data_IF_171669729899
#
_entry.id   IF_171669729899
#
_cell.length_a   1.000
_cell.length_b   1.000
_cell.length_c   1.000
_cell.angle_alpha   90.00
_cell.angle_beta   90.00
_cell.angle_gamma   90.00
#
_symmetry.space_group_name_H-M   'P 1'
#
loop_
_entity.id
_entity.type
_entity.pdbx_description
1 polymer ?
#
# COMPACT_ATOMS: atom_id res chain seq x y z
N UNK A 1 -40.07 1.44 -59.89
CA UNK A 1 -39.31 0.16 -59.76
C UNK A 1 -39.15 0.68 -58.43
N UNK A 2 -39.77 -0.39 -57.44
CA UNK A 2 -39.28 -0.82 -56.03
C UNK A 2 -37.89 -1.19 -55.83
N UNK A 3 -37.31 -0.49 -54.90
CA UNK A 3 -35.98 -1.58 -54.26
C UNK A 3 -36.70 -1.41 -52.82
N UNK A 4 -36.54 -2.87 -52.49
CA UNK A 4 -36.51 -3.37 -50.66
C UNK A 4 -34.60 -3.21 -50.69
N UNK A 5 -34.37 -3.16 -49.39
CA UNK A 5 -33.21 -3.66 -48.61
C UNK A 5 -33.47 -3.40 -47.46
N UNK A 6 -33.29 -4.47 -46.52
CA UNK A 6 -33.52 -5.46 -45.12
C UNK A 6 -32.99 -4.21 -43.80
N UNK A 7 -33.87 -3.65 -43.35
CA UNK A 7 -33.06 -3.09 -41.66
C UNK A 7 -32.81 -4.62 -40.78
N UNK A 8 -31.43 -4.83 -40.76
CA UNK A 8 -30.80 -5.74 -40.04
C UNK A 8 -31.03 -5.00 -38.18
N UNK A 9 -31.25 -6.27 -37.80
CA UNK A 9 -31.29 -6.94 -36.13
C UNK A 9 -30.16 -6.64 -35.27
N UNK A 10 -30.60 -5.72 -34.58
CA UNK A 10 -29.44 -6.04 -32.98
C UNK A 10 -28.57 -4.85 -32.94
N UNK A 11 -28.55 -3.98 -32.19
CA UNK A 11 -27.62 -3.89 -31.04
C UNK A 11 -27.89 -4.17 -29.25
N UNK A 12 -27.40 -5.48 -29.22
CA UNK A 12 -27.26 -5.87 -27.55
C UNK A 12 -26.02 -5.05 -27.41
N UNK A 13 -26.20 -5.15 -26.11
CA UNK A 13 -24.77 -4.78 -25.12
C UNK A 13 -25.13 -3.25 -24.66
N UNK A 14 -26.34 -2.88 -23.19
CA UNK A 14 -25.81 -2.44 -22.49
C UNK A 14 -24.41 -3.13 -21.60
N UNK A 15 -23.01 -2.75 -22.26
CA UNK A 15 -21.69 -3.17 -21.72
C UNK A 15 -22.45 -1.85 -19.91
N UNK A 16 -22.77 -2.62 -18.86
CA UNK A 16 -22.33 -1.95 -17.97
C UNK A 16 -21.19 -1.84 -17.69
N UNK A 17 -20.02 -0.82 -17.56
CA UNK A 17 -18.84 -0.58 -17.00
C UNK A 17 -19.19 -0.93 -15.29
N UNK A 18 -18.92 -2.07 -14.85
CA UNK A 18 -18.56 -2.37 -13.50
C UNK A 18 -17.49 -1.22 -13.57
N UNK A 19 -18.09 -0.13 -13.05
CA UNK A 19 -16.82 0.87 -12.22
C UNK A 19 -16.08 0.07 -11.02
N UNK A 20 -14.73 -0.63 -11.73
CA UNK A 20 -14.16 -0.75 -10.68
C UNK A 20 -13.47 0.59 -9.68
N UNK A 21 -14.14 1.27 -9.27
CA UNK A 21 -14.15 2.51 -8.36
C UNK A 21 -12.66 2.38 -7.26
N UNK A 22 -11.69 2.94 -8.08
CA UNK A 22 -10.01 2.28 -7.61
C UNK A 22 -9.44 2.67 -8.72
N UNK A 23 -9.62 4.28 -9.12
CA UNK A 23 -8.11 4.80 -10.11
C UNK A 23 -6.98 4.69 -9.24
N UNK A 24 -5.94 3.97 -10.18
CA UNK A 24 -4.76 3.34 -9.75
C UNK A 24 -3.73 5.13 -9.48
N UNK A 25 -4.09 6.09 -9.98
CA UNK A 25 -3.74 7.31 -9.22
C UNK A 25 -3.81 8.01 -7.80
N UNK A 26 -4.36 7.01 -6.92
CA UNK A 26 -4.86 7.87 -5.52
C UNK A 26 -3.76 7.00 -4.36
N UNK A 27 -2.87 6.73 -5.47
CA UNK A 27 -1.62 5.83 -3.89
C UNK A 27 -0.96 6.42 -3.49
N UNK A 28 -1.05 6.21 -1.95
CA UNK A 28 -0.36 7.33 -1.18
C UNK A 28 1.04 6.18 -0.96
N UNK A 29 2.20 6.69 -0.90
CA UNK A 29 3.34 5.76 -0.63
C UNK A 29 3.82 6.19 0.93
N UNK A 30 4.79 5.06 1.52
CA UNK A 30 5.32 5.44 2.52
C UNK A 30 6.78 6.31 2.17
N UNK A 31 7.25 7.21 3.11
CA UNK A 31 8.29 7.61 2.93
C UNK A 31 9.44 7.17 3.81
N UNK A 32 8.56 6.97 5.40
CA UNK A 32 9.60 6.60 6.45
C UNK A 32 8.57 6.08 7.50
N UNK A 33 9.10 4.66 8.05
CA UNK A 33 10.38 4.99 7.93
C UNK A 33 11.03 3.91 6.39
N UNK A 34 12.45 4.47 5.94
CA UNK A 34 12.10 4.20 4.73
C UNK A 34 11.98 2.70 4.11
N UNK A 35 11.13 2.16 3.59
CA UNK A 35 10.17 1.41 3.11
C UNK A 35 11.25 0.87 1.94
N UNK A 36 12.28 -0.19 1.54
CA UNK A 36 13.06 -0.52 0.52
C UNK A 36 11.71 -0.81 -0.63
N UNK A 37 12.31 0.36 -1.01
CA UNK A 37 10.97 1.04 -2.25
C UNK A 37 12.07 -0.26 -3.58
N UNK A 38 11.56 -0.98 -3.55
CA UNK A 38 12.64 -2.11 -4.41
C UNK A 38 13.09 -0.89 -5.63
N UNK A 39 14.30 -1.11 -5.92
CA UNK A 39 14.74 0.24 -6.78
C UNK A 39 14.47 -1.49 -8.35
N UNK A 40 14.18 0.25 -9.05
CA UNK A 40 14.09 0.12 -10.97
C UNK A 40 15.15 -0.38 -11.08
N UNK A 41 16.27 -1.40 -10.83
CA UNK A 41 17.20 -1.13 -10.78
C UNK A 41 17.38 -2.94 -10.69
N UNK A 42 17.91 -3.78 -11.41
CA UNK A 42 18.38 -5.14 -11.67
C UNK A 42 19.53 -5.09 -10.57
N UNK A 43 19.22 -5.75 -9.30
CA UNK A 43 20.48 -6.34 -8.61
C UNK A 43 19.91 -7.58 -7.89
N UNK A 44 20.22 -8.41 -8.45
CA UNK A 44 19.70 -9.67 -8.61
C UNK A 44 19.80 -10.00 -6.70
N UNK A 45 18.56 -9.86 -5.52
CA UNK A 45 18.51 -9.85 -4.60
C UNK A 45 19.07 -11.82 -4.55
N UNK A 46 20.73 -12.05 -4.14
CA UNK A 46 21.13 -13.41 -3.79
C UNK A 46 20.65 -13.35 -2.41
N UNK A 47 19.73 -14.30 -1.88
CA UNK A 47 19.26 -14.99 -0.55
C UNK A 47 20.09 -13.88 0.38
N UNK A 48 19.72 -12.44 0.57
CA UNK A 48 19.66 -11.71 1.45
C UNK A 48 17.97 -11.32 2.05
N UNK A 49 18.13 -12.21 3.03
CA UNK A 49 17.18 -11.91 4.18
C UNK A 49 16.47 -10.55 4.35
N UNK A 50 15.30 -10.03 3.71
CA UNK A 50 14.79 -8.95 4.17
C UNK A 50 14.56 -8.12 5.22
N UNK A 51 15.45 -7.60 6.06
CA UNK A 51 16.04 -6.61 6.93
C UNK A 51 14.55 -5.88 7.33
N UNK A 52 13.74 -5.73 7.87
CA UNK A 52 13.03 -4.20 7.96
C UNK A 52 14.07 -3.35 8.46
N UNK A 53 13.99 -1.89 8.02
CA UNK A 53 14.37 -0.62 8.59
C UNK A 53 13.99 -0.44 10.64
N UNK A 54 15.26 -0.09 11.15
CA UNK A 54 15.00 -0.25 12.82
C UNK A 54 14.80 1.32 12.78
N UNK A 55 13.33 1.82 13.21
CA UNK A 55 13.62 3.12 13.90
C UNK A 55 14.25 3.95 14.76
N UNK A 56 14.25 5.03 14.91
CA UNK A 56 15.34 5.86 16.15
C UNK A 56 14.56 5.80 17.33
N UNK A 57 13.03 5.45 17.21
CA UNK A 57 12.43 6.08 18.46
C UNK A 57 11.22 4.96 18.63
N UNK A 58 10.79 4.84 20.31
CA UNK A 58 9.13 4.09 20.11
C UNK A 58 8.00 5.05 19.67
N UNK A 59 8.61 6.02 19.24
CA UNK A 59 7.31 7.00 18.64
C UNK A 59 7.46 7.46 17.35
N UNK A 60 7.74 6.35 16.75
CA UNK A 60 8.28 7.25 15.45
C UNK A 60 7.44 7.88 14.61
N UNK A 61 7.80 9.36 13.89
CA UNK A 61 7.21 9.82 13.08
C UNK A 61 7.37 9.29 11.74
N UNK A 62 6.03 8.69 10.89
CA UNK A 62 5.85 8.60 9.97
C UNK A 62 5.54 9.46 9.05
N UNK A 63 6.15 9.09 7.61
CA UNK A 63 5.52 10.44 6.35
C UNK A 63 5.51 9.40 5.79
N UNK A 64 4.52 9.99 4.72
CA UNK A 64 4.40 9.85 3.29
C UNK A 64 4.27 10.61 2.22
N UNK A 65 4.21 10.61 0.79
CA UNK A 65 3.96 11.31 -0.50
C UNK A 65 2.58 11.42 -0.18
N UNK A 66 2.50 12.61 -0.72
CA UNK A 66 1.05 13.34 -1.20
C UNK A 66 0.92 12.57 -2.28
N UNK A 67 -0.58 12.36 -3.02
CA UNK A 67 -0.92 11.95 -4.16
C UNK A 67 -0.72 12.86 -5.42
N UNK A 68 -0.73 11.84 -6.54
CA UNK A 68 -0.58 13.25 -7.84
C UNK A 68 -1.81 14.34 -7.98
N UNK A 69 -1.53 15.43 -8.24
CA UNK A 69 -2.12 16.69 -7.94
C UNK A 69 -3.35 16.28 -6.53
N UNK A 70 -2.52 16.74 -5.39
CA UNK A 70 -3.16 16.93 -4.04
C UNK A 70 -4.17 18.09 -4.56
N UNK A 71 -5.10 18.13 -3.43
CA UNK A 71 -6.40 19.19 -3.37
C UNK A 71 -6.68 19.81 -2.00
N UNK A 72 -6.44 21.14 -1.30
CA UNK A 72 -6.63 21.14 -0.39
C UNK A 72 -7.50 20.83 0.88
N UNK A 73 -8.56 19.52 0.73
CA UNK A 73 -9.35 19.18 1.36
C UNK A 73 -8.98 17.72 1.50
N UNK A 74 -7.76 17.20 0.99
CA UNK A 74 -7.14 15.98 0.63
C UNK A 74 -6.84 15.73 2.64
N UNK A 75 -7.46 14.59 2.93
CA UNK A 75 -7.02 13.88 3.93
C UNK A 75 -6.43 12.71 4.65
N UNK A 76 -5.36 12.31 5.32
CA UNK A 76 -5.08 10.59 5.43
C UNK A 76 -5.52 10.32 6.57
N UNK A 77 -5.84 8.81 6.25
CA UNK A 77 -5.60 7.89 7.45
C UNK A 77 -4.30 7.22 7.35
N UNK A 78 -4.09 6.96 8.87
CA UNK A 78 -2.74 5.96 9.40
C UNK A 78 -3.32 4.69 9.83
N UNK A 79 -2.89 3.40 9.95
CA UNK A 79 -3.10 2.69 10.85
C UNK A 79 -1.93 1.78 10.73
N UNK A 80 -1.83 1.21 12.26
CA UNK A 80 -0.40 0.32 12.80
C UNK A 80 -0.84 -0.96 13.28
N UNK A 81 -0.52 -2.28 12.94
CA UNK A 81 -0.74 -3.58 13.31
C UNK A 81 0.56 -4.07 13.94
N UNK A 82 0.63 -4.61 14.86
CA UNK A 82 1.18 -5.39 15.65
C UNK A 82 1.80 -6.64 14.56
N UNK A 83 2.92 -7.67 14.59
CA UNK A 83 3.46 -8.19 13.88
C UNK A 83 3.37 -9.76 14.88
N UNK A 84 3.30 -10.81 13.74
CA UNK A 84 3.51 -12.18 14.85
C UNK A 84 4.35 -12.70 13.71
N UNK A 85 5.59 -13.36 13.94
CA UNK A 85 6.61 -14.26 13.41
C UNK A 85 5.78 -15.05 13.18
N UNK A 86 5.07 -15.92 11.82
CA UNK A 86 4.95 -16.93 11.11
C UNK A 86 5.67 -17.58 10.67
N UNK A 87 7.35 -17.58 10.29
CA UNK A 87 7.92 -18.45 9.46
C UNK A 87 9.66 -17.57 10.07
N UNK A 88 10.62 -18.20 9.80
CA UNK A 88 11.61 -17.31 9.69
C UNK A 88 11.33 -16.19 8.65
N UNK A 89 10.59 -16.52 7.77
CA UNK A 89 11.06 -15.32 6.52
C UNK A 89 9.72 -14.58 6.51
N UNK A 90 8.77 -14.65 7.24
CA UNK A 90 7.14 -14.56 7.23
C UNK A 90 7.01 -13.30 8.35
N UNK A 91 5.95 -12.50 8.18
CA UNK A 91 4.99 -11.90 9.61
C UNK A 91 4.02 -11.81 9.53
N UNK A 92 3.13 -12.34 9.89
CA UNK A 92 1.78 -12.24 9.82
C UNK A 92 0.91 -10.51 10.35
N UNK A 93 0.22 -10.45 9.93
CA UNK A 93 -0.57 -9.11 10.62
C UNK A 93 -1.28 -9.64 11.57
N UNK A 94 -1.11 -8.68 12.79
CA UNK A 94 -1.91 -8.71 14.10
C UNK A 94 -2.65 -7.68 14.29
N UNK A 95 -3.00 -7.47 15.84
CA UNK A 95 -4.42 -6.58 16.14
C UNK A 95 -4.02 -4.82 15.36
N UNK A 96 -4.81 -4.52 15.10
CA UNK A 96 -4.44 -3.08 15.67
C UNK A 96 -4.31 -2.69 16.76
N UNK A 97 -2.92 -1.38 17.34
CA UNK A 97 -2.38 -0.83 17.95
C UNK A 97 -2.52 0.53 17.75
N UNK A 98 -2.49 0.69 16.74
CA UNK A 98 -2.60 2.73 16.74
C UNK A 98 -3.68 2.78 14.91
N UNK A 99 -5.10 3.73 15.56
CA UNK A 99 -5.02 4.37 14.32
C UNK A 99 -5.33 5.94 14.24
N UNK A 100 -5.10 6.75 13.43
CA UNK A 100 -6.24 8.22 13.15
C UNK A 100 -6.24 8.18 12.21
N UNK A 101 -7.25 9.54 12.11
CA UNK A 101 -7.64 9.90 10.88
C UNK A 101 -8.36 11.22 10.58
N UNK A 102 -8.23 11.65 9.75
CA UNK A 102 -8.50 13.21 8.70
C UNK A 102 -6.97 13.80 9.31
N UNK A 103 -5.71 13.21 8.84
CA UNK A 103 -4.82 14.09 8.99
C UNK A 103 -4.25 14.87 7.94
N UNK A 104 -4.15 16.13 8.09
CA UNK A 104 -3.92 17.27 7.10
C UNK A 104 -2.43 17.79 6.74
N UNK A 105 -1.53 16.96 7.59
CA UNK A 105 -0.10 17.38 7.46
C UNK A 105 0.69 15.47 6.84
N UNK A 106 1.44 15.78 6.24
CA UNK A 106 1.90 14.49 5.57
C UNK A 106 3.36 13.91 6.30
N UNK A 107 2.89 13.96 7.73
CA UNK A 107 3.67 13.54 8.55
C UNK A 107 3.27 13.39 9.91
N UNK A 108 3.04 12.06 11.14
CA UNK A 108 2.44 11.51 11.93
C UNK A 108 3.61 11.45 12.62
N UNK A 109 3.25 11.93 13.64
CA UNK A 109 4.16 11.44 15.18
C UNK A 109 3.41 10.34 16.09
N UNK A 110 3.95 9.23 16.62
CA UNK A 110 2.58 8.22 17.26
C UNK A 110 2.27 8.98 18.84
N UNK A 111 1.31 8.96 19.22
CA UNK A 111 1.31 9.85 20.61
C UNK A 111 1.06 8.55 21.25
N UNK A 112 1.04 7.47 20.97
CA UNK A 112 1.10 6.32 21.83
C UNK A 112 3.25 5.98 21.77
N UNK A 113 3.55 4.99 22.24
CA UNK A 113 4.59 4.27 22.56
C UNK A 113 4.44 3.09 22.64
N UNK A 114 5.20 2.32 21.41
CA UNK A 114 5.25 1.12 20.29
C UNK A 114 6.27 0.48 21.50
N UNK A 115 6.04 -1.08 21.75
CA UNK A 115 7.19 -1.62 22.74
C UNK A 115 8.45 -2.25 21.30
N UNK A 116 9.64 -2.44 22.37
CA UNK A 116 10.65 -2.01 22.04
C UNK A 116 11.05 -3.56 20.82
N UNK A 117 11.96 -3.78 20.73
CA UNK A 117 12.57 -4.72 19.54
C UNK A 117 11.30 -5.68 18.55
N UNK A 118 10.84 -4.76 18.51
CA UNK A 118 9.32 -5.45 18.12
C UNK A 118 8.85 -4.97 16.27
N UNK A 119 8.68 -5.81 15.41
CA UNK A 119 8.50 -5.14 14.15
C UNK A 119 6.49 -5.26 14.31
N UNK A 120 6.15 -4.19 13.58
CA UNK A 120 5.04 -3.50 13.15
C UNK A 120 4.28 -3.21 11.62
N UNK A 121 3.34 -3.13 11.11
CA UNK A 121 3.05 -3.28 10.20
C UNK A 121 2.41 -1.75 10.11
N UNK A 122 2.38 -0.53 8.81
CA UNK A 122 1.50 0.49 8.89
C UNK A 122 1.35 0.74 7.74
N UNK A 123 0.61 1.36 7.64
CA UNK A 123 -0.46 1.76 6.35
C UNK A 123 -0.95 3.43 6.39
N UNK A 124 -1.31 3.86 5.06
CA UNK A 124 -1.61 5.49 5.18
C UNK A 124 -2.94 5.42 3.91
N UNK A 125 -3.59 5.80 3.97
CA UNK A 125 -4.77 5.89 2.81
C UNK A 125 -5.18 7.15 3.10
N UNK A 126 -5.69 7.84 1.68
CA UNK A 126 -6.09 8.99 1.35
C UNK A 126 -7.87 9.14 1.72
N UNK A 127 -8.39 10.64 1.67
CA UNK A 127 -9.89 10.35 1.79
C UNK A 127 -9.75 12.03 0.82
N UNK A 128 -10.88 12.06 0.17
CA UNK A 128 -10.83 13.51 -0.70
C UNK A 128 -12.36 13.60 -0.74
N UNK A 129 -13.06 14.71 -0.39
CA UNK A 129 -13.95 15.48 -0.63
C UNK A 129 -15.61 14.53 -0.52
N UNK A 130 -15.03 14.20 1.14
CA UNK A 130 -16.26 13.24 1.91
C UNK A 130 -16.87 11.92 1.23
N UNK A 131 -16.07 11.50 0.31
CA UNK A 131 -15.84 10.13 -0.48
C UNK A 131 -15.76 9.30 0.10
N UNK A 132 -15.81 7.65 0.02
CA UNK A 132 -14.83 6.76 0.67
C UNK A 132 -13.82 6.77 0.73
N UNK A 133 -12.91 6.49 2.03
CA UNK A 133 -11.23 6.59 1.66
C UNK A 133 -10.90 5.32 0.89
N UNK A 134 -9.76 5.99 -0.09
CA UNK A 134 -8.80 5.11 -1.04
C UNK A 134 -8.80 3.82 0.22
N UNK A 135 -8.02 2.67 -0.96
CA UNK A 135 -7.08 2.03 -0.75
C UNK A 135 -6.34 1.84 0.31
N UNK A 136 -5.82 0.92 1.21
CA UNK A 136 -4.28 1.00 2.09
C UNK A 136 -3.47 1.10 1.14
N UNK A 137 -2.39 2.19 1.39
CA UNK A 137 -1.30 1.82 0.39
C UNK A 137 -0.24 0.67 0.57
N UNK A 138 0.24 -0.32 -0.76
CA UNK A 138 0.80 -1.04 -0.59
C UNK A 138 1.94 -1.52 -1.10
N UNK A 139 2.74 -2.31 -0.56
CA UNK A 139 4.43 -2.46 -1.07
C UNK A 139 4.05 -3.96 -2.05
N UNK A 140 4.59 -4.11 -2.88
CA UNK A 140 4.77 -5.11 -3.94
C UNK A 140 6.13 -6.19 -3.45
N UNK A 141 6.03 -7.09 -3.28
CA UNK A 141 7.01 -7.71 -2.58
C UNK A 141 7.46 -9.13 -4.01
N UNK A 142 8.31 -9.27 -4.22
CA UNK A 142 8.51 -9.95 -5.45
C UNK A 142 9.42 -11.10 -5.04
N UNK A 143 8.77 -12.02 -4.98
CA UNK A 143 9.45 -14.08 -4.61
C UNK A 143 9.40 -14.81 -5.96
N UNK A 144 10.49 -15.48 -5.30
CA UNK A 144 10.38 -16.62 -6.33
C UNK A 144 11.24 -16.19 -7.92
N UNK A 145 11.42 -14.75 -8.36
CA UNK A 145 11.79 -14.92 -9.47
C UNK A 145 12.75 -15.89 -9.95
N UNK A 146 12.61 -16.88 -11.11
CA UNK A 146 13.86 -17.45 -11.97
C UNK A 146 14.07 -16.67 -13.23
N UNK A 147 15.41 -16.97 -13.86
CA UNK A 147 15.82 -16.30 -14.40
C UNK A 147 15.62 -16.84 -15.69
N UNK A 148 15.19 -17.21 -16.20
CA UNK A 148 14.43 -17.93 -17.56
C UNK A 148 12.90 -18.22 -17.62
N UNK A 149 11.96 -17.19 -18.24
CA UNK A 149 10.72 -17.88 -18.71
C UNK A 149 9.52 -17.92 -17.49
N UNK A 150 9.72 -17.94 -15.88
CA UNK A 150 9.29 -18.46 -15.14
C UNK A 150 8.97 -16.81 -14.55
N UNK A 151 7.06 -16.82 -14.18
CA UNK A 151 6.42 -15.70 -13.64
C UNK A 151 7.23 -15.70 -12.56
N UNK A 152 7.17 -14.14 -12.13
CA UNK A 152 7.68 -13.96 -10.04
C UNK A 152 6.32 -14.27 -9.77
N UNK A 153 5.92 -14.27 -8.33
CA UNK A 153 5.17 -14.40 -7.38
C UNK A 153 4.99 -12.92 -7.32
N UNK A 154 4.06 -12.24 -7.54
CA UNK A 154 3.53 -11.01 -6.91
C UNK A 154 2.83 -10.72 -5.55
N UNK A 155 3.11 -10.37 -4.28
CA UNK A 155 2.29 -10.15 -3.14
C UNK A 155 1.97 -8.64 -3.23
N UNK A 156 0.99 -8.40 -3.37
CA UNK A 156 0.33 -6.85 -3.02
C UNK A 156 0.08 -7.00 -1.47
N UNK A 157 1.51 -6.29 -0.59
CA UNK A 157 0.82 -5.93 1.15
C UNK A 157 0.37 -4.78 1.48
N UNK A 158 -0.55 -4.71 1.88
CA UNK A 158 -1.18 -3.63 1.89
C UNK A 158 -0.30 -2.77 3.42
N UNK A 159 0.46 -3.37 3.74
CA UNK A 159 0.86 -2.80 4.82
C UNK A 159 2.72 -2.53 4.76
N UNK A 160 3.90 -1.50 5.06
CA UNK A 160 4.55 -1.32 5.08
C UNK A 160 5.75 -1.84 6.66
N UNK A 161 6.59 -2.52 6.39
CA UNK A 161 7.32 -3.11 7.52
C UNK A 161 8.18 -2.27 8.34
N UNK A 162 8.30 -2.02 9.80
CA UNK A 162 9.41 -1.43 10.55
C UNK A 162 10.20 -2.34 12.17
N UNK A 163 10.88 -2.25 11.93
CA UNK A 163 11.12 -2.76 13.63
C UNK A 163 11.37 -1.37 14.84
N UNK A 164 11.01 -1.43 16.01
CA UNK A 164 11.41 -0.94 17.11
C UNK A 164 12.68 -0.57 17.67
N UNK A 165 13.66 -0.10 18.31
CA UNK A 165 14.96 0.11 18.56
C UNK A 165 14.73 -0.55 20.01
N UNK A 166 15.77 -1.01 20.41
CA UNK A 166 16.16 -1.64 21.58
C UNK A 166 15.80 -0.36 22.61
N UNK A 167 15.01 -0.81 23.86
CA UNK A 167 15.47 0.59 25.06
C UNK A 167 16.75 0.56 25.40
#
# INVERSE_FOLDING_TARGET
MKRWWLMLLSVFWISGCVGYGGTLNETVFAVYPPTQASGYGSVFVTDESYSPPVVDSLRPTLRWSPIDEPIETDKYDIAIHETYQNSPLTWAIGPEVYYRQGLQALEHTLEIQLKSSQAYYWAVRIRRDEKPASKWSSFILLRGCTFIGSGCITEDLPFFLFVTPDK
#
